data_IF_929644024108
#
_entry.id   IF_929644024108
#
_cell.length_a   1.000
_cell.length_b   1.000
_cell.length_c   1.000
_cell.angle_alpha   90.00
_cell.angle_beta   90.00
_cell.angle_gamma   90.00
#
_symmetry.space_group_name_H-M   'P 1'
#
loop_
_entity.id
_entity.type
_entity.pdbx_description
1 polymer ?
#
# COMPACT_ATOMS: atom_id res chain seq x y z
N UNK A 1 2.13 -19.50 22.84
CA UNK A 1 1.80 -18.76 21.57
C UNK A 1 2.83 -19.76 19.92
N UNK A 2 3.43 -20.63 19.79
CA UNK A 2 4.00 -21.67 19.39
C UNK A 2 3.40 -22.38 18.60
N UNK A 3 2.04 -22.72 18.62
CA UNK A 3 1.32 -23.66 18.02
C UNK A 3 0.61 -22.98 16.85
N UNK A 4 -0.06 -22.05 16.84
CA UNK A 4 -0.22 -21.14 15.83
C UNK A 4 0.78 -20.73 14.84
N UNK A 5 1.76 -20.72 14.72
CA UNK A 5 3.35 -20.61 13.90
C UNK A 5 3.24 -21.74 12.90
N UNK A 6 3.36 -23.01 14.03
CA UNK A 6 4.06 -24.25 13.37
C UNK A 6 2.59 -24.31 12.42
N UNK A 7 1.22 -23.92 12.61
CA UNK A 7 0.26 -24.28 12.32
C UNK A 7 -0.16 -23.04 10.76
N UNK A 8 0.91 -22.39 10.12
CA UNK A 8 1.23 -21.64 9.46
C UNK A 8 0.19 -20.44 9.25
N UNK A 9 -0.54 -20.17 10.53
CA UNK A 9 -1.72 -18.86 11.09
C UNK A 9 -0.79 -17.90 11.86
N UNK A 10 0.62 -18.32 11.64
CA UNK A 10 1.35 -16.74 11.92
C UNK A 10 2.06 -16.07 11.01
N UNK A 11 2.29 -14.96 11.49
CA UNK A 11 3.13 -14.28 9.95
C UNK A 11 4.62 -14.42 9.71
N UNK A 12 4.56 -14.86 8.28
CA UNK A 12 6.18 -15.54 7.75
C UNK A 12 7.14 -14.46 7.57
N UNK A 13 7.69 -14.75 7.48
CA UNK A 13 9.28 -13.67 7.03
C UNK A 13 8.50 -12.20 5.78
N UNK A 14 7.89 -12.97 4.86
CA UNK A 14 7.70 -12.35 3.77
C UNK A 14 6.48 -10.90 4.33
N UNK A 15 5.72 -11.39 5.09
CA UNK A 15 4.87 -10.61 5.94
C UNK A 15 5.21 -9.64 6.95
N UNK A 16 6.61 -10.12 7.23
CA UNK A 16 7.01 -8.65 8.40
C UNK A 16 7.64 -8.04 7.34
N UNK A 17 7.94 -8.67 5.93
CA UNK A 17 8.89 -7.76 4.82
C UNK A 17 7.53 -6.64 4.29
N UNK A 18 6.89 -7.52 4.04
CA UNK A 18 5.52 -6.97 3.62
C UNK A 18 5.19 -5.66 4.21
N UNK A 19 4.50 -5.69 5.58
CA UNK A 19 4.71 -5.05 6.67
C UNK A 19 5.53 -3.46 6.37
N UNK A 20 6.72 -3.80 6.60
CA UNK A 20 8.03 -2.64 6.76
C UNK A 20 7.95 -2.29 4.85
N UNK A 21 7.74 -2.66 3.95
CA UNK A 21 7.61 -1.86 2.93
C UNK A 21 5.96 -1.16 2.76
N UNK A 22 5.07 -1.37 3.84
CA UNK A 22 3.78 -0.68 4.08
C UNK A 22 4.18 0.47 4.64
N UNK A 23 4.69 0.03 5.78
CA UNK A 23 4.94 1.29 6.53
C UNK A 23 5.78 2.30 6.42
N UNK A 24 7.00 2.10 5.18
CA UNK A 24 7.96 2.94 4.55
C UNK A 24 7.39 3.44 3.47
N UNK A 25 5.86 3.56 2.80
CA UNK A 25 5.20 3.77 1.80
C UNK A 25 4.39 5.61 2.15
N UNK A 26 3.03 4.95 1.93
CA UNK A 26 2.28 6.46 2.57
C UNK A 26 2.09 6.30 4.46
N UNK A 27 1.54 8.14 4.80
CA UNK A 27 1.76 7.99 6.09
C UNK A 27 0.20 7.23 6.36
N UNK A 28 -0.77 7.23 5.65
CA UNK A 28 -2.29 6.56 5.56
C UNK A 28 -2.32 5.46 5.28
N UNK A 29 -1.38 4.64 5.31
CA UNK A 29 -1.17 3.27 4.87
C UNK A 29 -1.88 2.34 6.32
N UNK A 30 -3.42 1.45 5.78
CA UNK A 30 -3.44 0.26 7.39
C UNK A 30 -3.69 -0.56 6.02
N UNK A 31 -3.44 -1.99 6.48
CA UNK A 31 -3.25 -3.23 6.58
C UNK A 31 -5.28 -3.63 6.55
N UNK A 32 -5.63 -3.92 5.57
CA UNK A 32 -7.34 -4.10 5.84
C UNK A 32 -7.22 -5.50 5.68
N UNK A 33 -6.56 -6.44 5.33
CA UNK A 33 -6.80 -7.64 4.52
C UNK A 33 -5.81 -8.37 4.31
N UNK A 34 -5.48 -9.98 4.12
CA UNK A 34 -4.36 -10.36 3.52
C UNK A 34 -4.07 -9.65 2.64
N UNK A 35 -2.86 -9.33 2.21
CA UNK A 35 -2.47 -8.57 0.89
C UNK A 35 -3.39 -7.47 0.22
N UNK A 36 -3.72 -7.10 1.54
CA UNK A 36 -4.93 -6.01 0.88
C UNK A 36 -4.50 -4.53 1.90
N UNK A 37 -4.44 -3.28 0.75
CA UNK A 37 -3.84 -2.22 2.29
C UNK A 37 -5.14 -0.95 1.13
N UNK A 38 -5.14 -0.09 2.56
CA UNK A 38 -6.43 1.08 1.93
C UNK A 38 -5.13 2.13 2.37
N UNK A 39 -4.99 3.22 1.24
CA UNK A 39 -4.63 4.57 1.69
C UNK A 39 -5.46 5.61 1.21
N UNK A 40 -5.25 6.41 1.80
CA UNK A 40 -5.97 8.52 1.90
C UNK A 40 -5.84 8.70 0.38
N UNK A 41 -7.07 8.53 -0.45
CA UNK A 41 -6.87 9.07 -1.73
C UNK A 41 -6.12 10.85 -1.85
N UNK A 42 -6.58 11.42 -0.52
CA UNK A 42 -6.18 12.70 -0.36
C UNK A 42 -4.85 12.54 -0.62
N UNK A 43 -3.64 12.17 0.45
CA UNK A 43 -2.43 11.72 0.41
C UNK A 43 -1.67 11.17 -1.23
N UNK A 44 -2.65 10.57 -1.90
CA UNK A 44 -1.87 9.89 -2.76
C UNK A 44 -1.92 10.95 -4.09
N UNK A 45 -3.06 12.00 -3.94
CA UNK A 45 -3.14 12.45 -4.86
C UNK A 45 -1.86 14.60 -4.68
N UNK A 46 -1.47 14.38 -3.82
CA UNK A 46 -0.52 15.32 -2.85
C UNK A 46 0.85 14.87 -3.32
N UNK A 47 1.00 13.77 -4.09
CA UNK A 47 2.30 13.14 -4.62
C UNK A 47 2.80 13.52 -5.79
N UNK A 48 3.98 13.58 -6.29
CA UNK A 48 4.49 14.04 -7.50
C UNK A 48 4.02 13.21 -8.31
N UNK A 49 4.59 12.05 -8.47
CA UNK A 49 3.45 10.88 -9.54
C UNK A 49 2.14 11.02 -9.91
N UNK A 50 1.63 11.27 -8.73
CA UNK A 50 0.03 11.30 -9.09
C UNK A 50 0.01 12.35 -10.35
N UNK A 51 0.32 13.19 -9.50
CA UNK A 51 0.16 14.98 -10.36
C UNK A 51 0.94 15.49 -11.74
N UNK A 52 1.94 14.02 -11.87
CA UNK A 52 2.31 14.09 -13.55
C UNK A 52 1.41 12.99 -13.98
N UNK A 53 0.92 11.69 -13.67
CA UNK A 53 0.37 11.10 -14.11
C UNK A 53 -0.73 11.72 -14.70
N UNK A 54 -1.64 12.70 -13.97
CA UNK A 54 -3.38 13.95 -14.35
C UNK A 54 -2.56 14.39 -15.19
N UNK A 55 -1.47 15.30 -15.23
CA UNK A 55 -1.05 16.16 -16.25
C UNK A 55 -1.38 14.97 -17.94
N UNK A 56 -0.56 13.97 -17.56
CA UNK A 56 -0.87 13.15 -18.90
C UNK A 56 -1.91 12.52 -19.31
N UNK A 57 -2.96 12.08 -18.14
CA UNK A 57 -3.83 11.79 -18.63
C UNK A 57 -5.20 13.02 -19.10
N UNK A 58 -4.52 14.31 -19.09
CA UNK A 58 -5.37 15.35 -19.12
C UNK A 58 -4.67 15.46 -20.86
N UNK A 59 -3.24 15.54 -21.17
CA UNK A 59 -3.36 15.68 -22.49
C UNK A 59 -3.73 14.44 -23.26
N UNK A 60 -4.23 13.43 -23.15
CA UNK A 60 -4.77 12.53 -23.53
C UNK A 60 -6.07 12.82 -23.96
N UNK A 61 -6.90 12.94 -22.90
CA UNK A 61 -8.31 12.58 -23.31
C UNK A 61 -9.00 14.57 -24.07
N UNK A 62 -7.78 15.29 -24.32
CA UNK A 62 -7.81 16.69 -24.78
C UNK A 62 -9.23 17.78 -24.11
N UNK A 63 -9.04 17.47 -23.08
CA UNK A 63 -10.08 18.29 -22.44
C UNK A 63 -9.18 19.64 -21.69
#
# INVERSE_FOLDING_TARGET
>A
MKVFKILGLGPNEDDKRLKELVNKSYKSVKVVGRGTIRIDPKEVRETEEFKKARKQAKAIVGA
#
